data_IF_974602835567
#
_entry.id   IF_974602835567
#
_cell.length_a   1.000
_cell.length_b   1.000
_cell.length_c   1.000
_cell.angle_alpha   90.00
_cell.angle_beta   90.00
_cell.angle_gamma   90.00
#
_symmetry.space_group_name_H-M   'P 1'
#
loop_
_entity.id
_entity.type
_entity.pdbx_description
1 polymer ?
#
# COMPACT_ATOMS: atom_id res chain seq x y z
N UNK A 1 50.66 32.76 3.13
CA UNK A 1 49.45 33.10 4.48
C UNK A 1 49.97 33.30 6.17
N UNK A 2 50.50 32.86 6.53
CA UNK A 2 51.22 32.66 8.24
C UNK A 2 51.02 33.85 8.99
N UNK A 3 51.80 35.20 8.45
CA UNK A 3 51.67 36.27 9.13
C UNK A 3 50.35 37.16 9.24
N UNK A 4 49.13 36.52 8.70
CA UNK A 4 47.85 37.49 9.21
C UNK A 4 47.41 37.00 10.84
N UNK A 5 48.40 35.75 11.17
CA UNK A 5 47.97 34.80 12.39
C UNK A 5 48.23 35.75 13.44
N UNK A 6 49.77 36.16 13.47
CA UNK A 6 50.73 37.33 14.62
C UNK A 6 50.22 38.18 15.02
N UNK A 7 48.88 38.97 14.26
CA UNK A 7 48.99 40.32 14.38
C UNK A 7 47.53 40.40 14.68
N UNK A 8 46.46 39.40 15.69
CA UNK A 8 45.44 39.57 15.91
C UNK A 8 45.98 39.98 17.87
N UNK A 9 45.69 40.89 18.54
CA UNK A 9 45.83 41.17 19.69
C UNK A 9 44.89 40.39 20.47
N UNK A 10 45.73 39.18 21.71
CA UNK A 10 45.19 38.17 22.30
C UNK A 10 43.47 38.72 22.84
N UNK A 11 42.84 38.16 22.26
CA UNK A 11 41.37 38.26 22.91
C UNK A 11 42.08 37.49 24.52
N UNK A 12 42.11 38.05 25.57
CA UNK A 12 41.83 37.31 26.77
C UNK A 12 40.94 35.98 26.29
N UNK A 13 41.04 34.77 26.09
CA UNK A 13 40.72 34.15 26.42
C UNK A 13 40.13 34.08 28.17
N UNK A 14 39.75 34.66 28.37
CA UNK A 14 38.26 34.68 29.82
C UNK A 14 37.31 33.53 29.21
N UNK A 15 38.11 32.29 28.89
CA UNK A 15 37.37 31.11 28.60
C UNK A 15 36.75 30.84 30.18
N UNK A 16 35.41 31.62 30.32
CA UNK A 16 35.16 31.00 31.60
C UNK A 16 35.02 29.56 31.47
N UNK A 17 35.30 28.55 32.44
CA UNK A 17 35.21 27.48 32.79
C UNK A 17 33.83 26.57 32.59
N UNK A 18 32.82 27.35 32.36
CA UNK A 18 31.73 26.81 32.04
C UNK A 18 31.56 27.03 30.45
N UNK A 19 32.18 27.89 29.74
CA UNK A 19 32.19 27.93 28.43
C UNK A 19 32.84 26.45 27.48
N UNK A 20 33.83 25.90 28.01
CA UNK A 20 34.73 24.86 28.19
C UNK A 20 33.49 23.84 28.20
N UNK A 21 33.23 23.49 29.46
CA UNK A 21 32.27 23.02 30.22
C UNK A 21 30.84 22.68 29.05
N UNK A 22 30.72 23.75 28.26
CA UNK A 22 29.46 23.49 27.11
C UNK A 22 29.60 23.04 25.84
N UNK A 23 31.02 23.22 25.52
CA UNK A 23 31.47 22.78 24.64
C UNK A 23 31.79 21.40 24.49
N UNK A 24 32.16 20.67 25.57
CA UNK A 24 32.40 19.40 25.47
C UNK A 24 31.08 18.70 25.93
N UNK A 25 29.84 19.43 26.27
CA UNK A 25 28.69 18.79 26.51
C UNK A 25 28.22 18.74 24.88
N UNK A 26 28.34 20.11 23.76
CA UNK A 26 27.74 20.22 22.64
C UNK A 26 28.76 18.88 21.82
N UNK A 27 29.85 18.63 21.77
CA UNK A 27 30.43 17.53 21.30
C UNK A 27 29.74 16.31 21.31
N UNK A 28 29.49 15.76 22.61
CA UNK A 28 28.10 14.55 23.18
C UNK A 28 26.84 14.78 22.55
N UNK A 29 26.36 15.79 22.68
CA UNK A 29 24.74 16.13 22.33
C UNK A 29 24.73 16.34 21.10
N UNK A 30 25.59 15.98 19.79
CA UNK A 30 25.54 16.29 18.33
C UNK A 30 25.23 14.87 18.25
N UNK A 31 26.18 13.72 18.18
CA UNK A 31 26.52 12.44 18.03
C UNK A 31 24.91 11.69 18.42
N UNK A 32 24.63 12.04 20.06
CA UNK A 32 23.46 11.97 20.68
C UNK A 32 21.84 12.22 20.05
N UNK A 33 22.24 13.55 19.71
CA UNK A 33 20.73 14.34 18.66
C UNK A 33 21.02 13.15 17.34
N UNK A 34 21.73 12.83 16.84
CA UNK A 34 22.14 12.02 15.27
C UNK A 34 21.38 10.47 15.55
N UNK A 35 21.71 9.83 17.09
CA UNK A 35 21.35 8.69 17.45
C UNK A 35 19.98 8.67 17.69
N UNK A 36 19.44 9.43 18.03
CA UNK A 36 17.97 9.87 18.08
C UNK A 36 17.25 10.08 17.00
N UNK A 37 17.79 11.10 16.42
CA UNK A 37 17.18 11.11 14.94
C UNK A 37 17.15 9.98 13.94
N UNK A 38 18.71 9.13 13.68
CA UNK A 38 18.56 7.74 13.21
C UNK A 38 17.73 6.57 14.00
N UNK A 39 17.39 6.86 14.94
CA UNK A 39 16.49 5.96 15.97
C UNK A 39 15.37 6.25 15.46
N UNK A 40 14.85 7.48 15.33
CA UNK A 40 13.68 8.22 15.06
C UNK A 40 12.93 8.10 13.76
N UNK A 41 13.74 8.42 13.07
CA UNK A 41 13.60 8.41 11.48
C UNK A 41 13.62 6.83 10.95
N UNK A 42 14.19 5.86 11.50
CA UNK A 42 14.55 4.12 11.10
C UNK A 42 13.53 3.49 11.30
N UNK A 43 13.15 3.88 12.84
CA UNK A 43 12.30 2.85 13.06
C UNK A 43 10.38 3.43 13.00
N UNK A 44 10.67 2.97 11.83
CA UNK A 44 8.80 2.54 10.88
C UNK A 44 9.34 0.98 11.09
N UNK A 45 8.81 0.07 12.22
CA UNK A 45 9.06 -1.51 11.72
C UNK A 45 9.06 -1.61 10.17
N UNK A 46 9.67 -2.07 9.65
CA UNK A 46 9.32 -2.03 8.50
C UNK A 46 7.97 -3.41 8.45
N UNK A 47 7.80 -4.02 8.98
CA UNK A 47 6.73 -4.89 8.79
C UNK A 47 5.42 -3.91 9.20
N UNK A 48 5.64 -2.93 9.96
CA UNK A 48 4.37 -1.86 10.20
C UNK A 48 3.82 -1.18 9.27
N UNK A 49 4.58 -0.90 8.27
CA UNK A 49 4.49 0.10 7.19
C UNK A 49 4.17 -0.68 5.73
N UNK A 50 4.55 -2.08 5.84
CA UNK A 50 4.08 -2.77 4.91
C UNK A 50 2.84 -3.14 5.32
N UNK A 51 2.08 -3.67 6.26
CA UNK A 51 0.90 -3.76 7.23
C UNK A 51 -0.13 -2.54 6.63
N UNK A 52 0.82 -1.29 7.00
CA UNK A 52 0.08 -0.32 6.51
C UNK A 52 -0.26 -0.01 4.93
N UNK A 53 1.19 -0.30 4.28
CA UNK A 53 0.80 -0.17 3.41
C UNK A 53 -0.30 -0.90 2.53
N UNK A 54 -0.33 -2.00 2.79
CA UNK A 54 -1.66 -3.14 2.32
C UNK A 54 -3.12 -2.48 2.92
N UNK A 55 -3.33 -2.46 3.55
CA UNK A 55 -4.43 -1.67 3.85
C UNK A 55 -4.64 -0.66 3.33
N UNK A 56 -3.92 0.44 2.88
CA UNK A 56 -4.49 0.95 1.91
C UNK A 56 -4.52 0.74 0.49
N UNK A 57 -3.90 -0.55 0.27
CA UNK A 57 -4.34 -0.60 -1.18
C UNK A 57 -5.42 -1.57 -1.19
N UNK A 58 -5.95 -2.26 -0.11
CA UNK A 58 -6.96 -3.01 0.08
C UNK A 58 -8.21 -2.18 -0.02
N UNK A 59 -8.37 -0.66 0.93
CA UNK A 59 -9.03 1.16 0.82
C UNK A 59 -8.90 1.43 -0.23
N UNK A 60 -8.18 0.95 -1.47
CA UNK A 60 -8.30 1.73 -2.93
C UNK A 60 -9.12 0.85 -3.32
N UNK A 61 -8.99 -0.36 -3.42
CA UNK A 61 -9.96 -1.53 -3.67
C UNK A 61 -11.32 -1.49 -3.29
N UNK A 62 -11.37 -1.33 -1.87
CA UNK A 62 -13.06 -0.90 -1.78
C UNK A 62 -13.25 0.23 -1.95
N UNK A 63 -12.92 1.15 -2.22
CA UNK A 63 -13.47 2.52 -3.11
C UNK A 63 -13.84 2.11 -4.53
N UNK A 64 -12.74 1.65 -5.26
CA UNK A 64 -12.99 1.84 -6.71
C UNK A 64 -14.41 0.57 -6.54
N UNK A 65 -14.65 -0.42 -5.68
CA UNK A 65 -16.04 -1.14 -5.47
C UNK A 65 -17.15 -0.31 -5.57
N UNK A 66 -17.04 0.77 -4.71
CA UNK A 66 -17.61 1.64 -4.01
C UNK A 66 -18.37 3.16 -4.74
N UNK A 67 -17.92 2.92 -6.43
CA UNK A 67 -18.02 3.84 -7.21
C UNK A 67 -17.98 4.97 -6.77
N UNK A 68 -17.32 5.31 -5.55
CA UNK A 68 -16.76 7.00 -5.20
C UNK A 68 -15.78 7.40 -5.88
N UNK A 69 -14.79 6.47 -6.69
CA UNK A 69 -13.83 7.37 -7.29
C UNK A 69 -14.08 6.72 -8.96
N UNK A 70 -14.97 6.67 -9.29
CA UNK A 70 -15.63 6.68 -11.20
C UNK A 70 -15.74 7.71 -11.59
N UNK A 71 -15.91 9.10 -10.84
CA UNK A 71 -15.97 10.30 -11.03
C UNK A 71 -15.31 11.25 -11.50
N UNK A 72 -13.90 10.68 -10.93
CA UNK A 72 -12.81 12.05 -10.33
C UNK A 72 -11.40 11.91 -11.27
N UNK A 73 -11.28 10.48 -11.44
CA UNK A 73 -9.98 10.92 -12.22
C UNK A 73 -9.74 9.47 -13.64
N UNK A 74 -9.01 10.02 -14.46
CA UNK A 74 -8.71 8.79 -15.81
C UNK A 74 -7.83 7.45 -15.44
N UNK A 75 -8.73 6.71 -15.95
CA UNK A 75 -8.49 5.05 -15.70
C UNK A 75 -6.83 5.12 -15.31
N UNK A 76 -6.05 5.67 -16.64
CA UNK A 76 -4.64 5.78 -16.52
C UNK A 76 -3.77 6.36 -14.92
N UNK A 77 -4.43 7.46 -14.61
CA UNK A 77 -3.43 7.71 -13.19
C UNK A 77 -4.13 6.51 -12.13
N UNK A 78 -5.03 5.79 -12.34
CA UNK A 78 -5.85 4.77 -10.94
C UNK A 78 -4.43 3.67 -11.11
N UNK A 79 -4.10 3.07 -12.49
CA UNK A 79 -3.33 1.58 -12.85
C UNK A 79 -1.78 2.11 -12.60
N UNK A 80 -1.42 3.60 -12.70
CA UNK A 80 0.06 4.68 -12.24
C UNK A 80 -0.23 4.52 -10.68
N UNK A 81 -0.99 4.89 -9.76
CA UNK A 81 -0.93 4.83 -8.43
C UNK A 81 -0.92 3.15 -7.85
N UNK A 82 -1.88 2.18 -8.22
CA UNK A 82 -1.91 1.20 -7.70
C UNK A 82 -0.22 0.45 -8.03
N UNK A 83 0.12 0.39 -9.28
CA UNK A 83 1.36 -0.13 -9.99
C UNK A 83 2.62 0.73 -8.87
N UNK A 84 2.37 1.81 -8.85
CA UNK A 84 3.77 2.51 -7.72
C UNK A 84 3.52 1.70 -6.44
N UNK A 85 2.32 2.31 -5.73
CA UNK A 85 2.51 1.68 -4.06
C UNK A 85 2.65 -0.22 -4.70
N UNK A 86 2.74 -0.93 -5.41
CA UNK A 86 3.38 -2.19 -5.50
C UNK A 86 5.14 -2.07 -5.58
N UNK A 87 5.47 -0.90 -6.64
CA UNK A 87 6.78 -1.59 -6.37
C UNK A 87 7.97 -0.93 -5.16
N UNK A 88 6.80 -0.12 -4.53
CA UNK A 88 7.17 0.58 -2.56
C UNK A 88 6.95 -0.81 -2.05
N UNK A 89 6.12 -2.00 -2.03
CA UNK A 89 5.63 -2.66 -1.29
C UNK A 89 6.80 -3.42 -1.40
N UNK A 90 7.06 -3.80 -2.83
CA UNK A 90 8.29 -5.02 -3.28
C UNK A 90 9.25 -4.51 -2.79
N UNK A 91 9.76 -3.12 -3.04
CA UNK A 91 11.10 -2.64 -2.07
C UNK A 91 11.06 -3.08 -0.68
N UNK A 92 9.87 -2.58 -0.09
CA UNK A 92 10.29 -2.83 1.60
C UNK A 92 10.06 -4.05 1.66
N UNK A 93 9.52 -4.73 1.29
CA UNK A 93 9.72 -6.55 1.55
C UNK A 93 11.39 -7.08 1.51
N UNK A 94 11.91 -6.55 0.16
CA UNK A 94 12.98 -7.13 -0.49
C UNK A 94 13.98 -6.58 1.04
N UNK A 95 13.55 -5.27 1.32
CA UNK A 95 15.05 -4.94 2.15
C UNK A 95 14.32 -5.46 3.72
N UNK A 96 12.98 -5.92 4.37
CA UNK A 96 13.08 -6.66 5.17
C UNK A 96 13.14 -7.83 5.09
N UNK A 97 14.55 -8.72 5.48
CA UNK A 97 14.53 -10.16 5.84
C UNK A 97 13.66 -11.05 5.93
N UNK A 98 12.56 -10.40 6.15
CA UNK A 98 10.91 -11.35 6.30
C UNK A 98 10.13 -11.64 5.01
N UNK A 99 10.79 -13.19 4.81
CA UNK A 99 10.11 -13.72 3.70
C UNK A 99 8.64 -14.17 3.60
N UNK A 100 8.39 -14.12 4.92
CA UNK A 100 7.30 -14.76 5.24
C UNK A 100 5.69 -14.88 4.46
N UNK A 101 5.95 -13.32 3.20
CA UNK A 101 4.96 -13.40 2.82
C UNK A 101 5.06 -13.04 1.44
N UNK A 102 4.60 -14.12 0.27
CA UNK A 102 4.50 -13.47 -1.31
C UNK A 102 3.26 -12.38 -0.83
N UNK A 103 4.17 -10.88 -0.75
CA UNK A 103 3.20 -9.59 -1.28
C UNK A 103 3.65 -9.24 -2.78
N UNK A 104 4.13 -9.73 -3.26
CA UNK A 104 4.39 -9.61 -4.80
C UNK A 104 3.16 -10.46 -5.41
N UNK A 105 2.20 -11.62 -4.92
CA UNK A 105 1.82 -12.63 -5.61
C UNK A 105 0.26 -11.59 -4.71
N UNK A 106 0.32 -11.70 -3.60
CA UNK A 106 -0.85 -10.44 -3.01
C UNK A 106 -1.39 -9.19 -3.66
N UNK A 107 -0.39 -8.57 -3.92
CA UNK A 107 0.10 -7.28 -4.42
C UNK A 107 -0.38 -7.53 -6.04
N UNK A 108 -0.14 -8.66 -6.73
CA UNK A 108 -0.84 -9.31 -8.17
C UNK A 108 -2.20 -9.33 -7.72
N UNK A 109 -2.73 -10.07 -6.60
CA UNK A 109 -3.89 -10.19 -6.55
C UNK A 109 -4.90 -8.92 -6.72
N UNK A 110 -4.56 -7.76 -5.45
CA UNK A 110 -5.37 -6.62 -5.52
C UNK A 110 -5.59 -5.89 -7.01
N UNK A 111 -4.41 -5.93 -7.82
CA UNK A 111 -4.46 -5.47 -8.76
C UNK A 111 -5.25 -6.18 -9.74
N UNK A 112 -5.54 -7.50 -10.05
CA UNK A 112 -6.46 -8.55 -10.65
C UNK A 112 -7.94 -7.70 -10.01
N UNK A 113 -8.41 -8.08 -8.92
CA UNK A 113 -9.35 -7.22 -8.08
C UNK A 113 -9.64 -6.10 -8.74
N UNK A 114 -8.62 -5.28 -8.83
CA UNK A 114 -8.84 -3.61 -9.26
C UNK A 114 -9.61 -3.62 -10.45
N UNK A 115 -9.14 -4.25 -11.41
CA UNK A 115 -10.00 -4.48 -13.01
C UNK A 115 -10.90 -4.89 -12.92
N UNK A 116 -11.26 -6.38 -12.51
CA UNK A 116 -12.84 -6.71 -12.10
C UNK A 116 -13.48 -5.74 -11.43
N UNK A 117 -13.50 -5.01 -10.88
CA UNK A 117 -14.17 -4.10 -10.20
C UNK A 117 -14.58 -3.03 -11.12
N UNK A 118 -13.22 -2.55 -11.54
CA UNK A 118 -13.68 -1.72 -13.00
C UNK A 118 -14.37 -1.92 -14.18
N UNK A 119 -13.95 -3.37 -14.65
CA UNK A 119 -15.26 -4.62 -15.83
C UNK A 119 -16.44 -4.41 -15.32
N UNK A 120 -16.83 -4.88 -13.76
CA UNK A 120 -18.01 -4.70 -13.15
C UNK A 120 -18.81 -3.23 -13.55
N UNK A 121 -17.82 -2.43 -13.30
CA UNK A 121 -18.62 -1.35 -13.49
C UNK A 121 -19.05 -0.76 -14.85
N UNK A 122 -18.09 -1.27 -16.26
CA UNK A 122 -18.18 -0.91 -17.34
C UNK A 122 -19.55 -1.88 -17.60
N UNK A 123 -19.63 -3.07 -17.33
CA UNK A 123 -20.89 -4.12 -17.90
C UNK A 123 -22.37 -3.55 -17.20
N UNK A 124 -21.78 -2.54 -16.05
CA UNK A 124 -23.13 -2.24 -15.45
C UNK A 124 -23.76 -0.82 -16.11
N UNK A 125 -22.89 -0.37 -16.79
CA UNK A 125 -23.27 0.93 -17.60
C UNK A 125 -23.63 0.48 -19.16
N UNK A 126 -23.71 -0.89 -19.55
CA UNK A 126 -23.63 -0.90 -20.93
C UNK A 126 -25.42 -1.32 -20.92
N UNK A 127 -25.59 -0.97 -21.95
CA UNK A 127 -27.28 -0.99 -22.48
C UNK A 127 -27.93 -2.40 -22.71
N UNK A 128 -27.28 -3.17 -23.11
CA UNK A 128 -27.68 -4.81 -23.18
C UNK A 128 -27.66 -5.66 -21.99
N UNK A 129 -27.34 -5.34 -21.02
CA UNK A 129 -27.29 -5.76 -19.81
C UNK A 129 -28.60 -6.68 -19.09
N UNK A 130 -28.51 -8.17 -19.08
CA UNK A 130 -29.39 -8.66 -17.98
C UNK A 130 -29.89 -8.46 -16.62
N UNK A 131 -31.25 -8.22 -16.34
CA UNK A 131 -31.46 -7.59 -14.97
C UNK A 131 -30.67 -8.68 -14.01
N UNK A 132 -30.84 -9.64 -14.33
CA UNK A 132 -30.13 -10.81 -13.31
C UNK A 132 -28.65 -10.72 -13.21
N UNK A 133 -28.02 -10.90 -14.29
CA UNK A 133 -26.26 -9.81 -14.38
C UNK A 133 -26.00 -8.85 -13.48
N UNK A 134 -26.86 -7.54 -13.48
CA UNK A 134 -26.36 -6.49 -13.15
C UNK A 134 -26.66 -6.81 -11.85
N UNK A 135 -27.86 -7.43 -11.46
CA UNK A 135 -27.85 -7.36 -9.87
C UNK A 135 -26.92 -8.82 -9.32
N UNK A 136 -26.05 -9.50 -9.95
CA UNK A 136 -25.03 -10.13 -9.30
C UNK A 136 -23.79 -9.16 -9.08
N UNK A 137 -23.75 -8.50 -10.36
CA UNK A 137 -22.23 -7.65 -10.50
C UNK A 137 -22.37 -7.08 -9.35
N UNK A 138 -23.57 -5.55 -8.98
CA UNK A 138 -23.78 -4.92 -8.44
C UNK A 138 -23.98 -5.58 -6.65
N UNK A 139 -24.27 -6.93 -6.67
CA UNK A 139 -23.35 -7.67 -5.40
C UNK A 139 -22.16 -8.08 -5.13
N UNK A 140 -21.52 -8.70 -6.01
CA UNK A 140 -20.37 -9.13 -6.46
C UNK A 140 -19.27 -7.52 -5.37
N UNK A 141 -19.62 -6.49 -6.26
CA UNK A 141 -19.37 -5.02 -5.81
C UNK A 141 -19.08 -4.60 -4.28
N UNK A 142 -20.61 -4.60 -3.99
CA UNK A 142 -20.64 -4.69 -2.50
C UNK A 142 -19.62 -5.66 -1.71
N UNK A 143 -19.39 -6.94 -1.58
CA UNK A 143 -18.84 -8.22 -1.28
C UNK A 143 -17.28 -7.48 -1.26
N UNK A 144 -16.89 -6.70 -2.36
CA UNK A 144 -15.38 -6.62 -3.02
C UNK A 144 -14.91 -4.86 -1.32
N UNK A 145 -16.20 -4.40 -1.19
CA UNK A 145 -16.30 -3.39 -0.17
C UNK A 145 -15.62 -4.10 1.06
N UNK A 146 -16.39 -5.06 1.23
CA UNK A 146 -16.01 -5.69 2.42
C UNK A 146 -14.73 -6.91 2.35
N UNK A 147 -13.50 -6.47 1.57
CA UNK A 147 -12.48 -7.49 1.43
C UNK A 147 -11.54 -7.16 2.32
N UNK A 148 -11.16 -6.14 3.38
CA UNK A 148 -10.57 -5.96 4.54
C UNK A 148 -11.02 -6.89 5.55
N UNK A 149 -12.17 -7.01 5.57
CA UNK A 149 -12.94 -8.00 6.65
C UNK A 149 -13.40 -9.33 6.07
N UNK A 150 -13.85 -9.58 5.16
CA UNK A 150 -14.05 -10.69 4.67
C UNK A 150 -13.68 -11.25 3.38
N UNK A 151 -12.50 -11.21 3.71
CA UNK A 151 -11.50 -11.68 2.07
C UNK A 151 -12.31 -13.02 0.90
N UNK A 152 -12.48 -13.86 2.24
CA UNK A 152 -13.38 -15.53 1.48
C UNK A 152 -14.53 -15.05 0.70
N UNK A 153 -15.09 -14.04 1.57
CA UNK A 153 -16.64 -14.04 0.99
C UNK A 153 -16.02 -13.02 -0.47
N UNK A 154 -15.24 -12.14 -0.70
CA UNK A 154 -15.16 -11.72 -1.73
C UNK A 154 -14.85 -13.11 -3.03
N UNK A 155 -14.28 -13.78 -2.77
CA UNK A 155 -13.78 -15.13 -3.35
C UNK A 155 -14.34 -15.88 -3.94
N UNK A 156 -15.84 -16.09 -2.61
CA UNK A 156 -16.83 -16.99 -3.45
C UNK A 156 -17.53 -16.17 -3.89
N UNK A 157 -17.87 -14.68 -3.65
CA UNK A 157 -18.66 -13.99 -4.84
C UNK A 157 -17.95 -13.88 -6.12
N UNK A 158 -16.85 -14.19 -6.41
CA UNK A 158 -16.33 -14.20 -7.50
C UNK A 158 -16.54 -14.82 -8.77
N UNK A 159 -16.11 -16.10 -7.74
CA UNK A 159 -16.65 -18.01 -8.26
C UNK A 159 -18.50 -17.92 -9.22
N UNK A 160 -18.80 -17.60 -8.10
CA UNK A 160 -20.61 -17.44 -8.27
C UNK A 160 -20.94 -16.49 -9.62
N UNK A 161 -20.68 -15.00 -9.18
CA UNK A 161 -20.61 -14.49 -10.42
C UNK A 161 -19.97 -14.89 -11.71
N UNK A 162 -18.53 -15.56 -11.87
CA UNK A 162 -18.19 -16.17 -13.01
C UNK A 162 -18.80 -17.06 -13.85
N UNK A 163 -19.48 -18.36 -13.03
CA UNK A 163 -20.42 -19.26 -13.05
C UNK A 163 -21.65 -18.66 -13.76
N UNK A 164 -22.29 -17.60 -13.95
CA UNK A 164 -23.17 -16.68 -14.55
C UNK A 164 -23.27 -16.20 -15.75
N UNK A 165 -21.98 -15.28 -15.49
CA UNK A 165 -21.43 -14.80 -16.69
C UNK A 165 -20.62 -15.65 -18.07
N UNK A 166 -20.42 -16.71 -17.79
CA UNK A 166 -20.04 -17.66 -18.51
C UNK A 166 -20.71 -17.80 -20.30
N UNK A 167 -22.12 -17.49 -19.69
CA UNK A 167 -22.77 -17.59 -21.10
C UNK A 167 -22.56 -16.38 -21.77
N UNK A 168 -22.92 -15.13 -21.19
CA UNK A 168 -23.00 -13.99 -21.61
C UNK A 168 -21.87 -13.09 -22.11
N UNK A 169 -21.05 -13.16 -21.51
CA UNK A 169 -19.43 -12.68 -20.89
C UNK A 169 -18.40 -13.30 -20.69
N UNK A 170 -17.71 -14.54 -21.44
CA UNK A 170 -17.15 -15.76 -21.50
C UNK A 170 -15.75 -14.98 -20.90
N UNK A 171 -15.14 -13.68 -21.52
CA UNK A 171 -13.75 -13.39 -20.61
C UNK A 171 -13.50 -12.89 -19.77
N UNK A 172 -15.17 -12.03 -19.30
CA UNK A 172 -15.56 -11.24 -17.77
C UNK A 172 -14.90 -12.40 -16.75
N UNK A 173 -15.92 -13.43 -17.21
CA UNK A 173 -15.92 -15.07 -16.18
C UNK A 173 -14.81 -15.62 -16.40
N UNK A 174 -13.66 -15.49 -17.03
CA UNK A 174 -12.69 -16.38 -17.03
C UNK A 174 -11.65 -15.11 -16.25
N UNK A 175 -12.01 -13.74 -16.28
CA UNK A 175 -11.16 -13.16 -15.61
C UNK A 175 -11.30 -13.09 -14.03
N UNK A 176 -12.87 -13.01 -13.75
CA UNK A 176 -13.30 -13.30 -12.33
C UNK A 176 -12.49 -14.41 -11.86
N UNK A 177 -12.95 -15.95 -12.25
CA UNK A 177 -12.53 -17.41 -11.69
C UNK A 177 -10.30 -16.91 -11.45
N UNK A 178 -10.25 -16.51 -12.39
CA UNK A 178 -8.68 -16.07 -12.62
C UNK A 178 -8.55 -15.21 -11.10
N UNK A 179 -8.85 -14.21 -10.81
CA UNK A 179 -9.15 -13.82 -9.88
C UNK A 179 -9.29 -14.59 -8.25
N UNK A 180 -10.30 -15.18 -8.01
CA UNK A 180 -10.28 -15.65 -7.61
C UNK A 180 -9.41 -16.93 -6.65
N UNK A 181 -9.09 -17.70 -7.87
CA UNK A 181 -7.63 -18.05 -8.07
C UNK A 181 -6.31 -17.72 -7.23
N UNK A 182 -6.02 -16.37 -7.88
CA UNK A 182 -5.05 -16.08 -7.39
C UNK A 182 -5.15 -15.29 -5.91
N UNK A 183 -6.36 -15.03 -5.95
CA UNK A 183 -6.34 -14.54 -4.35
C UNK A 183 -6.70 -16.03 -3.18
N UNK A 184 -7.13 -16.95 -3.51
CA UNK A 184 -7.20 -18.11 -2.79
C UNK A 184 -5.64 -18.51 -2.59
N UNK A 185 -4.45 -18.39 -3.71
CA UNK A 185 -3.36 -18.69 -3.10
C UNK A 185 -2.26 -17.86 -2.22
N UNK A 186 -3.25 -16.72 -2.29
CA UNK A 186 -2.47 -15.35 -2.06
C UNK A 186 -3.35 -15.39 -0.64
N UNK A 187 -3.74 -16.61 -0.01
CA UNK A 187 -4.89 -16.05 0.71
C UNK A 187 -4.41 -15.35 2.52
N UNK A 188 -3.23 -15.83 2.89
CA UNK A 188 -2.34 -15.44 3.75
C UNK A 188 -1.90 -13.98 3.79
N UNK A 189 -1.90 -13.22 2.63
CA UNK A 189 -1.12 -11.62 2.28
C UNK A 189 -2.57 -11.45 2.76
N UNK A 190 -3.98 -11.57 2.56
CA UNK A 190 -5.04 -10.68 3.10
C UNK A 190 -5.86 -10.93 4.38
N UNK A 191 -5.21 -12.26 4.96
CA UNK A 191 -5.36 -12.41 6.47
C UNK A 191 -4.03 -11.74 7.56
N UNK A 192 -2.87 -11.09 6.79
CA UNK A 192 -2.32 -10.65 7.89
C UNK A 192 -2.64 -8.78 7.45
N UNK A 193 -3.47 -8.55 7.09
CA UNK A 193 -4.11 -6.86 6.60
C UNK A 193 -5.19 -6.84 7.65
N UNK A 194 -5.85 -7.92 8.02
CA UNK A 194 -6.99 -7.98 8.88
C UNK A 194 -6.54 -7.75 10.23
N UNK A 195 -4.62 -8.29 10.61
CA UNK A 195 -4.56 -8.25 11.72
C UNK A 195 -3.94 -7.18 12.49
N UNK A 196 -3.48 -5.95 11.47
CA UNK A 196 -2.96 -4.69 11.44
C UNK A 196 -4.03 -3.56 11.84
N UNK A 197 -4.30 -4.33 13.32
CA UNK A 197 -5.19 -2.96 13.90
C UNK A 197 -4.38 -2.41 14.63
#
# INVERSE_FOLDING_TARGET
MIMLILLQPAFPLKGAFGGSLVNSIVVVLAPLTALVAFRLIYHSTPTTCIKTLIGMMMQDVQDIAGGQRLATAGHETRHARLYRRLITLVRWMNKSSDQNIPALGGGLALQSLSTVALRAHVLLHMPDITPGTARRLQTLLKRMRSLKHQPEHVIRALDRTATRLTRDFPVEARLLRETAHVMQVNAAFFDEARGAR
#
